data_IF_517710750973
#
_entry.id   IF_517710750973
#
_cell.length_a   1.000
_cell.length_b   1.000
_cell.length_c   1.000
_cell.angle_alpha   90.00
_cell.angle_beta   90.00
_cell.angle_gamma   90.00
#
_symmetry.space_group_name_H-M   'P 1'
#
loop_
_entity.id
_entity.type
_entity.pdbx_description
1 polymer ?
#
# COMPACT_ATOMS: atom_id res chain seq x y z
N UNK A 1 15.92 17.20 -11.63
CA UNK A 1 15.60 16.26 -10.07
C UNK A 1 16.07 14.52 -10.36
N UNK A 2 17.36 14.23 -9.47
CA UNK A 2 17.67 13.02 -10.21
C UNK A 2 16.68 11.92 -8.75
N UNK A 3 16.23 10.87 -9.04
CA UNK A 3 15.47 9.62 -7.76
C UNK A 3 16.56 8.90 -7.62
N UNK A 4 16.19 10.04 -6.31
CA UNK A 4 17.44 8.86 -5.35
C UNK A 4 16.53 7.46 -5.10
N UNK A 5 16.86 6.44 -5.76
CA UNK A 5 16.09 4.98 -5.36
C UNK A 5 17.11 4.22 -4.15
N UNK A 6 16.84 4.07 -2.93
CA UNK A 6 16.93 3.44 -2.10
C UNK A 6 17.16 1.91 -2.56
N UNK A 7 18.35 1.34 -2.83
CA UNK A 7 18.17 0.09 -3.57
C UNK A 7 18.08 -0.68 -1.81
N UNK A 8 16.93 -2.00 -1.65
CA UNK A 8 16.83 -2.62 -0.85
C UNK A 8 17.49 -3.96 -0.78
N UNK A 9 18.53 -4.60 0.02
CA UNK A 9 18.71 -5.84 -0.56
C UNK A 9 17.66 -6.88 -0.27
N UNK A 10 17.74 -8.12 -1.55
CA UNK A 10 17.13 -9.03 -2.23
C UNK A 10 16.19 -9.48 -0.75
N UNK A 11 17.47 -9.83 0.43
CA UNK A 11 16.47 -10.79 1.49
C UNK A 11 15.39 -9.90 1.78
N UNK A 12 15.85 -8.73 2.25
CA UNK A 12 15.08 -8.07 3.05
C UNK A 12 13.94 -7.77 2.24
N UNK A 13 14.04 -7.34 0.83
CA UNK A 13 12.35 -7.55 -0.06
C UNK A 13 12.08 -8.60 -0.02
N UNK A 14 12.73 -9.80 0.30
CA UNK A 14 12.04 -10.92 -0.34
C UNK A 14 11.08 -10.98 1.12
N UNK A 15 11.90 -11.09 2.45
CA UNK A 15 10.86 -11.26 3.53
C UNK A 15 10.21 -10.40 3.66
N UNK A 16 9.93 -9.00 3.05
CA UNK A 16 8.58 -8.07 3.13
C UNK A 16 7.72 -8.38 1.88
N UNK A 17 7.82 -8.94 0.73
CA UNK A 17 7.02 -9.81 -0.21
C UNK A 17 6.54 -10.44 0.36
N UNK A 18 6.66 -11.36 1.35
CA UNK A 18 5.99 -12.70 2.12
C UNK A 18 5.28 -12.68 2.93
N UNK A 19 5.45 -11.40 4.04
CA UNK A 19 4.78 -10.51 4.69
C UNK A 19 3.58 -10.14 3.73
N UNK A 20 3.75 -8.85 2.70
CA UNK A 20 2.57 -8.75 2.33
C UNK A 20 2.03 -9.94 1.43
N UNK A 21 2.25 -10.39 1.10
CA UNK A 21 1.23 -11.81 0.43
C UNK A 21 0.50 -12.27 1.54
N UNK A 22 1.15 -12.85 2.68
CA UNK A 22 0.35 -13.25 3.72
C UNK A 22 -0.91 -12.40 4.04
N UNK A 23 -0.05 -11.00 4.09
CA UNK A 23 -1.63 -10.16 4.70
C UNK A 23 -2.31 -9.69 3.69
N UNK A 24 -2.35 -9.99 2.33
CA UNK A 24 -2.99 -9.82 1.19
C UNK A 24 -4.15 -10.73 1.15
N UNK A 25 -3.62 -12.44 1.11
CA UNK A 25 -4.30 -13.73 1.77
C UNK A 25 -5.39 -13.64 3.17
N UNK A 26 -4.79 -12.70 3.97
CA UNK A 26 -5.72 -12.54 5.03
C UNK A 26 -6.64 -10.95 4.96
N UNK A 27 -6.49 -10.49 4.09
CA UNK A 27 -6.92 -9.23 3.53
C UNK A 27 -7.36 -7.82 4.35
N UNK A 28 -5.80 -8.31 5.22
CA UNK A 28 -5.53 -7.29 5.72
C UNK A 28 -5.34 -6.19 5.51
N UNK A 29 -5.70 -5.31 4.79
CA UNK A 29 -5.18 -3.72 4.23
C UNK A 29 -4.30 -3.06 4.98
N UNK A 30 -4.62 -2.86 6.38
CA UNK A 30 -3.88 -2.24 7.40
C UNK A 30 -2.75 -3.00 7.63
N UNK A 31 -2.56 -3.72 8.03
CA UNK A 31 -1.29 -4.59 8.30
C UNK A 31 -0.49 -4.46 6.08
N UNK A 32 -1.05 -4.59 5.32
CA UNK A 32 -0.19 -4.30 4.19
C UNK A 32 0.37 -2.84 4.22
N UNK A 33 -1.04 -1.56 4.76
CA UNK A 33 -0.42 -0.19 5.00
C UNK A 33 1.18 -0.05 5.75
N UNK A 34 0.97 -0.62 6.98
CA UNK A 34 2.11 -1.31 8.07
C UNK A 34 3.13 -1.02 7.49
N UNK A 35 3.23 -2.29 6.97
CA UNK A 35 4.17 -3.03 6.03
C UNK A 35 5.04 -2.19 4.97
N UNK A 36 4.18 -1.42 4.50
CA UNK A 36 4.89 -0.26 3.14
C UNK A 36 5.27 1.15 3.82
N UNK A 37 4.56 1.56 4.84
CA UNK A 37 4.60 2.89 5.97
C UNK A 37 6.43 2.14 6.22
N UNK A 38 6.60 1.29 7.13
CA UNK A 38 7.83 1.02 8.05
C UNK A 38 8.98 0.45 6.65
N UNK A 39 8.48 0.00 5.83
CA UNK A 39 9.81 -0.21 4.74
C UNK A 39 10.36 0.91 4.54
N UNK A 40 11.83 0.95 3.89
CA UNK A 40 12.33 2.18 3.41
C UNK A 40 12.25 2.19 1.97
N UNK A 41 11.10 2.07 1.47
CA UNK A 41 10.39 2.25 -0.11
C UNK A 41 9.87 3.53 0.03
N UNK A 42 10.42 4.54 0.75
CA UNK A 42 9.59 6.09 0.51
C UNK A 42 8.35 6.23 0.60
N UNK A 43 7.47 5.09 1.21
CA UNK A 43 5.94 4.93 0.60
C UNK A 43 5.40 6.29 1.73
N UNK A 44 4.65 7.29 1.31
CA UNK A 44 4.60 8.24 1.91
C UNK A 44 2.86 8.16 1.98
N UNK A 45 1.84 7.73 2.55
CA UNK A 45 0.54 7.26 2.37
C UNK A 45 -0.36 8.71 2.64
N UNK A 46 -0.50 9.28 1.49
CA UNK A 46 -1.04 11.08 1.14
C UNK A 46 -2.67 10.52 2.07
N UNK A 47 -2.85 9.68 1.69
CA UNK A 47 -4.75 9.36 2.35
C UNK A 47 -4.91 8.28 3.34
N UNK A 48 -6.01 7.82 3.75
CA UNK A 48 -6.53 6.80 4.13
C UNK A 48 -6.62 5.27 3.41
N UNK A 49 -7.26 4.95 3.61
CA UNK A 49 -7.54 3.48 3.00
C UNK A 49 -8.73 3.54 2.57
N UNK A 50 -8.63 4.07 0.70
CA UNK A 50 -9.84 4.62 0.09
C UNK A 50 -10.46 3.61 -0.59
N UNK A 51 -11.69 3.41 0.03
CA UNK A 51 -12.06 1.75 -0.92
C UNK A 51 -12.67 2.67 -2.71
N UNK A 52 -11.64 2.75 -3.41
CA UNK A 52 -12.03 3.04 -4.42
C UNK A 52 -13.36 2.53 -5.02
N UNK A 53 -14.17 1.53 -4.59
CA UNK A 53 -15.63 0.85 -5.33
C UNK A 53 -16.35 1.88 -4.65
N UNK A 54 -16.18 2.15 -3.06
CA UNK A 54 -17.05 3.41 -2.15
C UNK A 54 -17.38 4.41 -2.89
N UNK A 55 -15.38 5.17 -3.51
CA UNK A 55 -15.80 6.58 -4.35
C UNK A 55 -16.23 6.70 -5.74
N UNK A 56 -16.65 5.13 -6.32
CA UNK A 56 -17.30 5.44 -7.63
C UNK A 56 -18.56 4.96 -7.29
N UNK A 57 -19.52 4.49 -6.78
CA UNK A 57 -20.25 4.29 -6.18
C UNK A 57 -21.13 5.59 -5.63
N UNK A 58 -20.69 7.00 -4.45
CA UNK A 58 -21.03 7.87 -4.21
C UNK A 58 -20.89 8.83 -4.90
N UNK A 59 -19.82 8.98 -6.36
CA UNK A 59 -20.52 9.98 -7.61
C UNK A 59 -20.98 9.21 -8.18
N UNK A 60 -21.55 8.36 -8.29
CA UNK A 60 -22.47 7.79 -9.06
C UNK A 60 -24.34 8.26 -8.81
N UNK A 61 -23.90 7.76 -7.22
CA UNK A 61 -25.23 8.59 -6.73
C UNK A 61 -25.61 10.02 -6.24
N UNK A 62 -24.99 11.02 -6.75
CA UNK A 62 -24.93 12.23 -6.10
C UNK A 62 -24.40 13.02 -7.30
N UNK A 63 -24.87 11.98 -8.66
CA UNK A 63 -25.41 12.82 -10.10
C UNK A 63 -26.53 12.43 -10.28
N UNK A 64 -27.55 12.41 -9.63
CA UNK A 64 -28.71 12.12 -10.13
C UNK A 64 -30.26 13.33 -8.37
#
# INVERSE_FOLDING_TARGET
MTADETMLPWHELSALLDRIRTACDRYDQQAIRDLLVNAPTGFTPTGGICDLLWVCETHRKNAV
#
